data_IF_716985976538
#
_entry.id   IF_716985976538
#
_cell.length_a   1.000
_cell.length_b   1.000
_cell.length_c   1.000
_cell.angle_alpha   90.00
_cell.angle_beta   90.00
_cell.angle_gamma   90.00
#
_symmetry.space_group_name_H-M   'P 1'
#
loop_
_entity.id
_entity.type
_entity.pdbx_description
1 polymer ?
#
# COMPACT_ATOMS: atom_id res chain seq x y z
N UNK A 1 0.41 -2.00 27.44
CA UNK A 1 -0.81 -3.29 27.10
C UNK A 1 -1.75 -2.67 26.37
N UNK A 2 -2.11 -3.14 25.22
CA UNK A 2 -3.67 -2.82 24.50
C UNK A 2 -4.75 -3.21 25.01
N UNK A 3 -4.77 -4.33 26.05
CA UNK A 3 -5.77 -5.07 26.65
C UNK A 3 -7.59 -5.21 25.88
N UNK A 4 -8.47 -4.83 26.57
CA UNK A 4 -9.89 -5.17 25.99
C UNK A 4 -9.69 -4.37 24.28
N UNK A 5 -9.09 -3.23 24.43
CA UNK A 5 -9.39 -2.42 23.84
C UNK A 5 -9.20 -2.37 22.50
N UNK A 6 -8.41 -3.75 21.66
CA UNK A 6 -8.29 -4.51 20.74
C UNK A 6 -9.59 -4.95 20.10
N UNK A 7 -10.36 -4.97 19.12
CA UNK A 7 -10.99 -5.57 18.48
C UNK A 7 -11.02 -6.15 17.35
N UNK A 8 -11.02 -7.40 16.60
CA UNK A 8 -10.38 -8.35 15.38
C UNK A 8 -11.25 -7.76 14.61
N UNK A 9 -11.24 -7.21 13.32
CA UNK A 9 -11.78 -7.05 12.09
C UNK A 9 -12.77 -8.29 11.83
N UNK A 10 -14.24 -8.13 11.56
CA UNK A 10 -15.28 -9.16 11.19
C UNK A 10 -14.86 -9.83 10.21
N UNK A 11 -14.97 -11.22 9.66
CA UNK A 11 -14.47 -12.17 9.15
C UNK A 11 -15.29 -11.93 7.97
N UNK A 12 -16.37 -11.48 7.88
CA UNK A 12 -17.03 -10.79 6.19
C UNK A 12 -16.53 -9.79 5.69
N UNK A 13 -15.75 -9.39 6.38
CA UNK A 13 -14.72 -8.21 5.02
C UNK A 13 -15.11 -6.91 5.87
N UNK A 14 -16.01 -6.37 6.68
CA UNK A 14 -16.49 -5.32 6.90
C UNK A 14 -15.75 -4.84 8.18
N UNK A 15 -16.34 -3.75 7.97
CA UNK A 15 -14.98 -2.08 9.10
C UNK A 15 -16.05 -1.68 9.78
N UNK A 16 -15.65 -2.17 11.01
CA UNK A 16 -16.55 -1.09 12.42
C UNK A 16 -16.66 0.14 12.27
N UNK A 17 -17.71 1.29 12.23
CA UNK A 17 -17.68 2.67 12.32
C UNK A 17 -17.49 2.87 10.80
N UNK A 18 -17.40 1.87 9.84
CA UNK A 18 -17.14 2.65 8.37
C UNK A 18 -17.76 2.06 7.34
N UNK A 19 -19.12 2.35 7.64
CA UNK A 19 -19.76 1.78 6.33
C UNK A 19 -19.43 1.73 5.10
N UNK A 20 -20.06 0.37 4.69
CA UNK A 20 -19.79 0.48 3.11
C UNK A 20 -17.79 0.12 2.57
N UNK A 21 -17.11 0.61 3.71
CA UNK A 21 -15.92 -0.05 3.60
C UNK A 21 -15.84 -1.76 3.61
N UNK A 22 -14.81 -2.00 3.05
CA UNK A 22 -14.45 -3.58 3.27
C UNK A 22 -12.92 -3.59 3.42
N UNK A 23 -12.28 -4.38 4.13
CA UNK A 23 -10.91 -4.54 4.54
C UNK A 23 -10.17 -5.69 3.32
N UNK A 24 -9.02 -5.81 3.44
CA UNK A 24 -8.30 -6.46 2.28
C UNK A 24 -7.43 -6.38 2.97
N UNK A 25 -6.67 -7.87 3.40
CA UNK A 25 -5.32 -8.26 3.49
C UNK A 25 -4.14 -7.86 2.92
N UNK A 26 -3.35 -6.67 3.15
CA UNK A 26 -2.12 -6.46 2.44
C UNK A 26 -1.04 -6.40 2.65
N UNK A 27 -0.53 -7.76 3.13
CA UNK A 27 0.61 -8.38 4.06
C UNK A 27 1.71 -7.73 2.83
N UNK A 28 3.27 -7.42 3.60
CA UNK A 28 4.10 -7.26 2.94
C UNK A 28 5.25 -6.12 3.42
N UNK A 29 4.29 -4.55 4.04
CA UNK A 29 5.12 -3.45 4.34
C UNK A 29 5.49 -4.02 5.86
N UNK A 30 3.64 -4.42 6.35
CA UNK A 30 4.38 -5.33 7.39
C UNK A 30 3.10 -6.79 7.93
N UNK A 31 3.16 -7.81 8.80
CA UNK A 31 2.37 -8.49 8.69
C UNK A 31 0.79 -8.81 8.74
N UNK A 32 0.48 -8.13 9.30
CA UNK A 32 -0.92 -7.21 9.69
C UNK A 32 -1.43 -6.22 8.93
N UNK A 33 -1.08 -5.79 8.40
CA UNK A 33 -1.27 -4.76 6.81
C UNK A 33 -2.50 -5.06 6.34
N UNK A 34 -3.49 -3.93 6.61
CA UNK A 34 -4.73 -3.93 5.71
C UNK A 34 -4.98 -2.77 4.76
N UNK A 35 -5.39 -3.04 3.80
CA UNK A 35 -6.58 -1.85 3.21
C UNK A 35 -8.11 -1.61 3.54
N UNK A 36 -8.26 -0.48 3.42
CA UNK A 36 -9.84 -0.29 3.41
C UNK A 36 -10.21 -0.14 1.78
N UNK A 37 -10.93 -0.46 1.03
CA UNK A 37 -11.72 -0.43 0.15
C UNK A 37 -13.13 -0.71 -0.03
N UNK A 38 -14.05 0.97 -0.47
CA UNK A 38 -15.23 1.56 -0.60
C UNK A 38 -15.87 1.19 -2.19
N UNK A 39 -16.78 0.34 -2.53
CA UNK A 39 -17.05 -0.10 -3.51
C UNK A 39 -17.79 1.19 -4.56
N UNK A 40 -18.79 1.42 -3.65
CA UNK A 40 -19.41 2.76 -4.25
C UNK A 40 -19.27 4.01 -5.52
N UNK A 41 -17.59 3.95 -4.66
CA UNK A 41 -17.19 5.07 -5.31
C UNK A 41 -15.67 4.91 -5.49
N UNK A 42 -15.53 4.25 -5.36
CA UNK A 42 -14.20 2.98 -5.55
C UNK A 42 -12.76 3.54 -5.06
N UNK A 43 -12.99 4.11 -4.05
CA UNK A 43 -11.69 4.57 -2.88
C UNK A 43 -11.08 3.86 -2.12
N UNK A 44 -9.95 3.64 -2.16
CA UNK A 44 -8.52 2.99 -2.09
C UNK A 44 -8.48 3.62 -1.12
N UNK A 45 -8.44 3.29 0.96
CA UNK A 45 -7.18 3.88 1.71
C UNK A 45 -6.31 2.58 1.96
N UNK A 46 -5.31 2.62 0.84
CA UNK A 46 -3.80 1.86 0.30
C UNK A 46 -3.17 1.39 2.03
N UNK A 47 -3.10 2.27 2.89
CA UNK A 47 -1.84 2.71 4.26
C UNK A 47 -0.90 3.04 3.40
N UNK A 48 -0.10 1.61 3.81
CA UNK A 48 1.31 1.85 2.98
C UNK A 48 1.76 0.58 2.48
N UNK A 49 1.03 -0.03 1.58
CA UNK A 49 0.51 -1.30 0.57
C UNK A 49 1.36 -0.76 -0.79
N UNK A 50 1.26 0.74 -0.77
CA UNK A 50 1.98 1.45 -1.96
C UNK A 50 1.86 2.94 -1.20
N UNK A 51 2.56 4.13 -2.00
CA UNK A 51 2.31 5.60 -1.75
C UNK A 51 3.00 6.02 -2.72
N UNK A 52 2.50 7.54 -2.51
CA UNK A 52 2.23 8.10 -4.06
C UNK A 52 3.56 9.29 -3.79
N UNK A 53 4.54 8.91 -3.23
CA UNK A 53 5.42 9.86 -3.53
C UNK A 53 6.85 8.99 -3.28
N UNK A 54 7.91 9.27 -4.01
CA UNK A 54 9.47 8.95 -4.33
C UNK A 54 9.97 9.07 -3.12
N UNK A 55 10.04 8.05 -2.37
CA UNK A 55 10.89 8.12 -0.88
C UNK A 55 12.57 8.32 -0.87
N UNK A 56 13.11 8.59 -2.34
CA UNK A 56 14.46 9.03 -2.62
C UNK A 56 14.40 10.40 -2.29
N UNK A 57 13.46 10.80 -2.44
CA UNK A 57 13.80 12.73 -2.56
C UNK A 57 12.81 12.99 -1.23
N UNK A 58 12.87 12.64 -0.05
CA UNK A 58 13.01 13.59 0.79
C UNK A 58 13.00 15.32 1.23
N UNK A 59 14.09 15.39 -0.30
CA UNK A 59 14.13 17.18 -0.36
C UNK A 59 13.38 17.59 -1.37
N UNK A 60 12.90 16.84 -2.51
CA UNK A 60 11.65 17.43 -3.36
C UNK A 60 10.86 17.84 -2.82
N UNK A 61 10.14 17.89 -1.68
CA UNK A 61 8.84 18.67 -0.96
C UNK A 61 8.06 19.56 -2.00
N UNK A 62 9.01 20.25 -2.65
CA UNK A 62 9.08 21.56 -3.36
C UNK A 62 8.08 21.37 -4.75
N UNK A 63 8.57 20.39 -5.30
CA UNK A 63 8.27 19.71 -6.81
C UNK A 63 7.06 19.53 -7.03
N UNK A 64 6.34 18.79 -6.28
CA UNK A 64 4.90 18.18 -5.83
C UNK A 64 4.80 16.96 -7.42
N UNK A 65 5.93 16.15 -7.73
CA UNK A 65 5.39 15.46 -9.01
C UNK A 65 4.91 14.33 -8.13
N UNK A 66 3.55 13.92 -8.62
CA UNK A 66 2.90 12.80 -8.25
C UNK A 66 3.76 11.49 -8.76
N UNK A 67 4.09 10.56 -7.99
CA UNK A 67 4.76 9.78 -8.35
C UNK A 67 4.21 7.96 -7.25
N UNK A 68 3.91 7.04 -7.93
CA UNK A 68 3.50 5.86 -7.45
C UNK A 68 4.67 5.06 -7.26
N UNK A 69 4.68 4.96 -5.79
CA UNK A 69 6.10 3.60 -5.45
C UNK A 69 5.61 2.83 -4.63
N UNK A 70 6.64 1.47 -4.41
CA UNK A 70 6.10 0.60 -3.38
C UNK A 70 5.96 0.92 -1.99
N UNK A 71 6.05 0.50 -1.14
CA UNK A 71 5.50 0.28 0.57
C UNK A 71 6.92 1.01 0.86
N UNK A 72 6.88 1.65 2.02
CA UNK A 72 8.30 1.67 2.43
C UNK A 72 9.63 0.78 2.47
N UNK A 73 10.25 1.45 2.26
CA UNK A 73 11.86 -0.33 2.14
C UNK A 73 11.96 0.33 3.67
N UNK A 74 12.63 1.06 4.11
CA UNK A 74 12.78 0.29 5.37
C UNK A 74 12.23 -0.48 6.62
N UNK A 75 10.67 -0.78 6.30
CA UNK A 75 10.37 -1.15 7.25
C UNK A 75 9.58 -2.78 6.62
N UNK A 76 9.43 -3.14 5.33
CA UNK A 76 8.94 -3.97 3.98
C UNK A 76 9.81 -5.59 4.49
N UNK A 77 8.49 -5.97 4.93
CA UNK A 77 9.79 -7.34 6.26
C UNK A 77 9.44 -8.61 4.80
N UNK A 78 8.71 -8.51 3.64
CA UNK A 78 8.48 -8.97 3.39
C UNK A 78 8.04 -8.86 1.50
N UNK A 79 8.63 -8.50 0.64
CA UNK A 79 8.64 -8.44 -0.54
C UNK A 79 7.56 -9.15 -1.34
N UNK A 80 7.27 -10.60 -1.63
CA UNK A 80 6.43 -11.40 -2.00
C UNK A 80 5.23 -10.60 -2.02
N UNK A 81 5.03 -10.73 -0.59
CA UNK A 81 3.39 -10.83 -0.36
C UNK A 81 3.42 -8.94 -0.67
N UNK A 82 4.27 -7.97 -0.41
CA UNK A 82 4.11 -6.49 -0.58
C UNK A 82 3.41 -6.67 -1.93
N UNK A 83 3.87 -7.53 -2.89
CA UNK A 83 4.19 -7.76 -4.61
C UNK A 83 2.45 -8.33 -4.44
N UNK A 84 2.04 -9.35 -3.90
CA UNK A 84 0.26 -9.74 -4.08
C UNK A 84 -0.37 -9.07 -3.70
N UNK A 85 -0.13 -7.97 -2.50
CA UNK A 85 -0.98 -7.08 -1.85
C UNK A 85 -1.15 -6.08 -2.88
N UNK A 86 -0.28 -5.65 -3.58
CA UNK A 86 -0.03 -4.06 -4.78
C UNK A 86 -1.02 -4.98 -5.76
N UNK A 87 -0.96 -6.08 -6.53
CA UNK A 87 -1.64 -6.66 -7.35
C UNK A 87 -3.39 -6.79 -6.79
N UNK A 88 -3.58 -7.45 -5.65
CA UNK A 88 -4.71 -7.50 -5.17
C UNK A 88 -5.63 -5.98 -5.40
N UNK A 89 -4.96 -5.41 -4.87
CA UNK A 89 -5.21 -3.68 -5.27
C UNK A 89 -5.74 -3.18 -6.42
N UNK A 90 -4.55 -2.91 -7.11
CA UNK A 90 -5.23 -2.75 -8.63
C UNK A 90 -6.48 -3.65 -9.33
N UNK A 91 -6.69 -4.80 -9.43
CA UNK A 91 -7.53 -5.79 -9.00
C UNK A 91 -8.77 -5.22 -8.76
N UNK A 92 -8.85 -4.91 -8.13
CA UNK A 92 -9.89 -3.77 -7.33
C UNK A 92 -9.93 -2.59 -8.60
N UNK A 93 -9.50 -2.16 -9.10
CA UNK A 93 -9.31 -0.41 -9.88
C UNK A 93 -9.67 0.49 -9.34
N UNK A 94 -9.21 0.69 -8.22
CA UNK A 94 -9.23 2.20 -7.53
C UNK A 94 -9.11 3.36 -8.38
N UNK A 95 -10.68 4.25 -8.02
CA UNK A 95 -10.43 5.65 -8.69
C UNK A 95 -9.78 6.44 -7.96
N UNK A 96 -9.49 6.54 -6.48
CA UNK A 96 -9.01 7.35 -5.51
C UNK A 96 -8.16 6.35 -4.56
N UNK A 97 -6.96 6.73 -4.47
CA UNK A 97 -6.19 6.29 -3.57
C UNK A 97 -5.34 7.06 -2.25
N UNK A 98 -5.80 6.89 -1.29
CA UNK A 98 -5.16 7.65 -0.33
C UNK A 98 -4.45 6.45 0.76
N UNK A 99 -2.72 6.85 0.41
CA UNK A 99 -1.74 6.24 0.76
C UNK A 99 -1.12 6.70 2.31
N UNK A 100 -0.45 6.12 3.07
CA UNK A 100 0.22 6.19 4.16
C UNK A 100 1.16 7.71 4.47
N UNK A 101 1.97 7.72 2.99
CA UNK A 101 2.63 8.70 2.82
C UNK A 101 2.45 9.48 1.13
N UNK A 102 2.48 10.63 0.90
CA UNK A 102 2.02 11.30 -0.02
C UNK A 102 1.23 12.20 -0.19
N UNK A 103 0.50 12.57 -1.84
CA UNK A 103 -0.98 13.16 -1.51
C UNK A 103 -2.13 11.81 -2.34
N UNK A 104 -3.13 12.20 -1.89
CA UNK A 104 -4.40 11.57 -2.74
C UNK A 104 -3.99 11.79 -4.17
N UNK A 105 -4.01 10.16 -4.81
CA UNK A 105 -3.89 10.13 -6.71
C UNK A 105 -5.41 9.79 -6.78
N UNK A 106 -5.40 10.14 -7.78
CA UNK A 106 -6.89 9.69 -8.58
C UNK A 106 -6.85 9.61 -10.78
N UNK A 107 -7.75 9.00 -10.84
CA UNK A 107 -8.33 9.30 -11.95
C UNK A 107 -6.99 7.94 -12.58
N UNK A 108 -7.08 8.67 -14.53
CA UNK A 108 -6.22 7.83 -14.96
C UNK A 108 -4.54 8.25 -14.79
N UNK A 109 -4.03 9.18 -14.02
CA UNK A 109 -2.85 8.42 -13.14
C UNK A 109 -2.72 7.56 -12.40
N UNK A 110 -3.34 7.30 -11.39
CA UNK A 110 -3.66 6.20 -10.58
C UNK A 110 -3.79 5.02 -10.72
N UNK A 111 -4.67 4.75 -11.87
CA UNK A 111 -5.13 3.59 -12.66
C UNK A 111 -3.63 3.14 -13.53
N UNK A 112 -2.79 3.67 -14.24
CA UNK A 112 -1.59 3.85 -15.15
C UNK A 112 -0.13 3.50 -14.18
N UNK A 113 -0.09 4.62 -13.41
CA UNK A 113 0.61 4.43 -12.16
C UNK A 113 0.62 3.02 -11.72
N UNK A 114 -0.47 2.88 -11.09
CA UNK A 114 -0.52 1.33 -10.34
C UNK A 114 -0.77 -0.02 -11.26
N UNK A 115 -1.01 0.33 -12.38
CA UNK A 115 -0.61 -0.96 -13.57
C UNK A 115 1.06 -1.27 -13.66
N UNK A 116 1.64 0.31 -13.53
CA UNK A 116 3.13 -0.18 -14.05
C UNK A 116 3.59 -0.78 -12.94
N UNK A 117 3.44 -0.06 -11.27
CA UNK A 117 3.64 -0.73 -10.22
C UNK A 117 3.87 -2.08 -10.30
N UNK A 118 2.65 -2.87 -10.82
CA UNK A 118 2.51 -3.97 -10.60
C UNK A 118 3.18 -4.33 -11.64
N UNK A 119 3.37 -4.18 -12.91
CA UNK A 119 3.93 -4.65 -13.99
C UNK A 119 5.88 -4.98 -13.68
N UNK A 120 6.33 -4.10 -13.18
CA UNK A 120 7.45 -3.30 -12.54
C UNK A 120 7.81 -3.83 -11.35
N UNK A 121 7.02 -4.40 -10.65
CA UNK A 121 7.46 -4.15 -9.17
C UNK A 121 8.88 -4.02 -8.39
N UNK A 122 9.33 -4.81 -9.09
CA UNK A 122 10.10 -5.97 -8.55
C UNK A 122 11.58 -4.80 -8.22
N UNK A 123 11.21 -3.86 -9.94
CA UNK A 123 12.52 -2.73 -10.20
C UNK A 123 12.34 -1.25 -9.37
N UNK A 124 10.81 -1.23 -9.09
CA UNK A 124 10.56 0.10 -8.49
C UNK A 124 10.22 0.46 -6.98
N UNK A 125 10.19 -1.29 -6.29
CA UNK A 125 9.75 -1.08 -5.37
C UNK A 125 11.00 -1.93 -4.33
N UNK A 126 11.62 -2.68 -4.50
CA UNK A 126 12.26 -4.08 -4.18
C UNK A 126 13.99 -3.05 -4.27
N UNK A 127 14.63 -2.56 -2.71
CA UNK A 127 15.86 -1.87 -2.90
C UNK A 127 16.88 -2.92 -3.43
N UNK A 128 17.90 -2.68 -3.88
CA UNK A 128 19.65 -3.65 -4.05
C UNK A 128 19.94 -4.32 -2.87
N UNK A 129 19.62 -3.82 -1.36
CA UNK A 129 20.76 -3.78 -0.33
C UNK A 129 19.29 -4.13 0.79
N UNK A 130 19.54 -4.70 1.72
CA UNK A 130 18.88 -4.24 2.95
C UNK A 130 18.46 -5.14 3.65
N UNK A 131 18.66 -5.38 5.36
CA UNK A 131 17.77 -6.52 5.98
C UNK A 131 16.88 -7.47 5.49
N UNK A 132 15.37 -6.64 4.87
CA UNK A 132 14.83 -7.49 4.40
C UNK A 132 14.80 -8.00 2.93
N UNK A 133 15.84 -7.68 2.01
CA UNK A 133 15.97 -8.36 0.91
C UNK A 133 17.35 -9.49 1.30
N UNK A 134 18.23 -9.14 1.93
CA UNK A 134 19.42 -10.20 2.36
C UNK A 134 19.15 -11.35 2.88
N UNK A 135 18.38 -12.19 2.41
CA UNK A 135 18.08 -13.67 3.25
C UNK A 135 19.57 -13.99 3.82
N UNK A 136 20.31 -14.03 3.48
CA UNK A 136 21.83 -14.20 4.14
C UNK A 136 22.74 -13.76 5.05
N UNK A 137 22.04 -12.89 5.86
CA UNK A 137 22.50 -12.29 7.20
C UNK A 137 22.05 -13.00 8.47
N UNK A 138 22.33 -13.88 8.85
CA UNK A 138 22.24 -14.70 9.88
C UNK A 138 23.24 -15.71 10.27
#
# INVERSE_FOLDING_TARGET
DLGNSIKVLPTDGTVPHMPDFKWIHTPGHTPGHISLFREKDRTLIAGDAFVTVKQEYLYKVFTQEQEISGPPRYLTTDWKAAKESVIKLEEVKPLIAVTGHGIPMSGELLSTSLKTLVQEFDKIAVPDYGKYVDKKIY
#
